data_IF_376172603105
#
_entry.id   IF_376172603105
#
_cell.length_a   1.000
_cell.length_b   1.000
_cell.length_c   1.000
_cell.angle_alpha   90.00
_cell.angle_beta   90.00
_cell.angle_gamma   90.00
#
_symmetry.space_group_name_H-M   'P 1'
#
loop_
_entity.id
_entity.type
_entity.pdbx_description
1 polymer ?
#
# COMPACT_ATOMS: atom_id res chain seq x y z
N UNK A 1 45.42 -15.67 44.34
CA UNK A 1 45.10 -14.72 44.73
C UNK A 1 44.66 -13.61 43.75
N UNK A 2 44.12 -13.76 42.53
CA UNK A 2 43.22 -13.20 41.49
C UNK A 2 42.87 -12.00 41.89
N UNK A 3 43.28 -10.83 41.75
CA UNK A 3 42.25 -9.58 42.01
C UNK A 3 41.17 -9.37 41.14
N UNK A 4 39.82 -9.51 41.78
CA UNK A 4 38.97 -9.16 40.54
C UNK A 4 39.07 -7.73 40.13
N UNK A 5 40.19 -7.48 39.21
CA UNK A 5 39.86 -5.59 38.65
C UNK A 5 38.24 -5.52 38.15
N UNK A 6 37.24 -4.77 38.94
CA UNK A 6 36.28 -4.09 38.68
C UNK A 6 36.43 -3.20 37.35
N UNK A 7 35.96 -3.39 36.18
CA UNK A 7 35.81 -2.20 34.98
C UNK A 7 35.05 -1.15 35.57
N UNK A 8 35.62 0.29 35.75
CA UNK A 8 34.59 0.80 35.92
C UNK A 8 33.98 1.20 34.53
N UNK A 9 32.69 0.95 34.62
CA UNK A 9 31.66 1.43 33.36
C UNK A 9 31.38 2.75 33.40
N UNK A 10 31.95 3.61 32.61
CA UNK A 10 31.56 5.17 32.56
C UNK A 10 30.14 4.80 32.31
N UNK A 11 29.27 5.62 32.84
CA UNK A 11 27.77 5.72 33.07
C UNK A 11 27.67 7.34 31.90
N UNK A 12 28.07 7.47 30.78
CA UNK A 12 27.72 8.45 30.12
C UNK A 12 26.02 8.52 30.43
N UNK A 13 25.50 9.11 31.16
CA UNK A 13 23.81 9.62 31.36
C UNK A 13 24.04 10.83 30.82
N UNK A 14 23.64 11.11 29.58
CA UNK A 14 23.13 12.13 28.74
C UNK A 14 21.89 11.98 29.41
N UNK A 15 21.22 13.22 30.13
CA UNK A 15 20.15 13.67 30.47
C UNK A 15 19.32 14.34 28.99
N UNK A 16 18.61 14.00 28.08
CA UNK A 16 17.81 14.03 27.18
C UNK A 16 16.65 14.63 27.54
N UNK A 17 15.98 15.36 26.79
CA UNK A 17 14.58 15.63 26.61
C UNK A 17 13.84 14.69 25.93
N UNK A 18 13.07 14.30 25.78
CA UNK A 18 12.07 13.98 24.76
C UNK A 18 12.21 14.24 22.75
N UNK A 19 11.77 15.48 23.39
CA UNK A 19 12.27 16.25 21.81
C UNK A 19 13.62 15.78 21.14
N UNK A 20 14.55 16.43 22.40
CA UNK A 20 15.65 15.80 21.85
C UNK A 20 16.35 14.65 21.12
N UNK A 21 15.90 14.27 21.73
CA UNK A 21 16.20 12.38 21.55
C UNK A 21 14.91 11.98 19.92
N UNK A 22 13.69 13.01 19.59
CA UNK A 22 13.01 13.08 18.64
C UNK A 22 13.53 13.44 17.18
N UNK A 23 14.29 14.81 17.76
CA UNK A 23 15.01 15.29 16.79
C UNK A 23 16.30 13.99 16.42
N UNK A 24 17.02 13.84 16.92
CA UNK A 24 17.87 12.78 16.54
C UNK A 24 17.45 11.67 16.08
N UNK A 25 16.52 10.88 16.32
CA UNK A 25 15.68 10.40 15.85
C UNK A 25 15.47 10.39 14.67
N UNK A 26 14.85 11.91 14.02
CA UNK A 26 14.48 12.44 12.74
C UNK A 26 15.50 12.02 11.90
N UNK A 27 16.58 12.88 12.63
CA UNK A 27 18.03 12.69 12.05
C UNK A 27 18.43 11.98 11.30
N UNK A 28 18.50 10.62 12.26
CA UNK A 28 18.48 8.96 11.84
C UNK A 28 17.43 8.68 10.62
N UNK A 29 16.87 8.82 10.39
CA UNK A 29 16.01 8.26 9.48
C UNK A 29 16.50 9.24 7.96
N UNK A 30 16.63 10.70 8.21
CA UNK A 30 17.12 11.34 6.62
C UNK A 30 18.61 10.45 6.86
N UNK A 31 19.38 10.20 7.52
CA UNK A 31 20.82 9.48 7.02
C UNK A 31 20.56 8.10 6.47
N UNK A 32 19.24 7.12 7.02
CA UNK A 32 18.82 5.68 6.35
C UNK A 32 18.28 6.34 5.06
N UNK A 33 18.17 7.42 4.27
CA UNK A 33 17.84 7.94 3.24
C UNK A 33 15.84 7.52 3.64
N UNK A 34 15.12 7.62 4.34
CA UNK A 34 13.82 7.56 4.31
C UNK A 34 13.02 8.44 3.51
N UNK A 35 12.21 8.38 2.78
CA UNK A 35 11.38 9.20 1.84
C UNK A 35 10.90 10.38 3.02
N UNK A 36 10.14 11.49 2.38
CA UNK A 36 10.30 12.70 3.11
C UNK A 36 8.43 12.39 3.62
N UNK A 37 7.53 11.96 2.64
CA UNK A 37 6.31 11.29 3.47
C UNK A 37 6.24 10.14 4.97
N UNK A 38 7.58 9.89 4.75
CA UNK A 38 8.00 8.70 5.85
C UNK A 38 8.18 9.32 6.83
N UNK A 39 8.71 10.40 6.88
CA UNK A 39 9.52 11.41 7.46
C UNK A 39 8.31 12.17 8.33
N UNK A 40 7.83 12.92 7.22
CA UNK A 40 6.24 13.47 7.76
C UNK A 40 5.36 12.63 8.64
N UNK A 41 5.50 11.56 8.26
CA UNK A 41 4.64 10.44 9.24
C UNK A 41 4.70 10.47 10.84
N UNK A 42 6.32 9.78 10.70
CA UNK A 42 6.30 10.16 12.22
C UNK A 42 6.27 11.18 12.62
N UNK A 43 6.91 11.89 12.28
CA UNK A 43 6.58 13.59 13.11
C UNK A 43 5.33 13.89 13.41
N UNK A 44 4.74 13.84 12.37
CA UNK A 44 2.88 13.85 12.62
C UNK A 44 2.37 13.36 14.03
N UNK A 45 3.00 11.63 14.33
CA UNK A 45 2.69 10.56 14.50
C UNK A 45 2.94 11.11 15.92
N UNK A 46 4.30 11.13 16.00
CA UNK A 46 4.73 11.61 17.52
C UNK A 46 4.64 12.71 18.06
N UNK A 47 4.38 14.03 17.29
CA UNK A 47 4.14 14.88 17.80
C UNK A 47 2.94 14.70 18.62
N UNK A 48 1.92 14.22 18.46
CA UNK A 48 0.69 14.03 19.84
C UNK A 48 1.33 13.36 20.87
N UNK A 49 2.05 12.33 20.55
CA UNK A 49 2.48 11.64 22.23
C UNK A 49 3.40 12.30 22.51
N UNK A 50 4.53 13.28 22.46
CA UNK A 50 4.96 14.07 22.49
C UNK A 50 4.70 15.47 23.26
N UNK A 51 3.55 16.02 23.28
CA UNK A 51 2.62 17.04 23.80
C UNK A 51 1.84 15.96 24.69
N UNK A 52 1.63 14.97 24.66
CA UNK A 52 0.98 14.20 26.01
C UNK A 52 1.95 13.55 26.85
N UNK A 53 3.16 13.35 26.69
CA UNK A 53 4.01 13.45 27.79
C UNK A 53 4.73 15.20 28.01
N UNK A 54 4.87 15.88 27.41
CA UNK A 54 5.89 17.01 27.26
C UNK A 54 7.06 17.07 26.91
N UNK A 55 7.29 17.91 26.11
CA UNK A 55 8.53 18.48 24.96
C UNK A 55 9.80 17.70 26.33
N UNK A 56 9.76 18.32 27.26
CA UNK A 56 10.60 19.06 28.48
C UNK A 56 11.24 17.89 28.96
N UNK A 57 10.13 16.70 29.23
CA UNK A 57 9.88 15.35 29.68
C UNK A 57 11.64 15.25 29.52
N UNK A 58 12.19 14.16 30.53
CA UNK A 58 13.55 13.35 30.19
C UNK A 58 13.21 11.80 29.40
N UNK A 59 13.79 11.95 28.60
CA UNK A 59 13.16 10.48 27.58
C UNK A 59 13.47 9.31 29.02
N UNK A 60 14.76 9.27 29.44
CA UNK A 60 14.77 8.14 30.42
C UNK A 60 13.61 8.03 31.37
N UNK A 61 12.09 9.23 31.44
CA UNK A 61 11.05 8.96 32.81
C UNK A 61 10.17 7.96 31.90
N UNK A 62 10.28 7.98 30.25
CA UNK A 62 8.92 7.29 29.46
C UNK A 62 9.20 5.60 29.75
N UNK A 63 8.38 5.02 30.27
CA UNK A 63 8.55 3.56 30.69
C UNK A 63 7.13 3.16 29.73
N UNK A 64 6.48 1.82 30.02
CA UNK A 64 5.56 1.02 30.01
C UNK A 64 4.42 1.63 30.04
N UNK A 65 4.13 2.54 31.32
CA UNK A 65 3.27 2.38 31.53
C UNK A 65 1.99 3.98 30.93
N UNK A 66 3.54 4.71 30.55
CA UNK A 66 3.01 6.11 29.84
C UNK A 66 2.52 5.69 28.90
N UNK A 67 3.15 4.72 27.67
CA UNK A 67 2.57 4.52 26.29
C UNK A 67 1.04 3.59 26.30
N UNK A 68 0.63 2.79 27.09
CA UNK A 68 -0.26 2.28 27.68
C UNK A 68 -1.67 3.20 28.20
N UNK A 69 -0.95 4.53 29.08
CA UNK A 69 -1.78 5.06 29.49
C UNK A 69 -2.22 6.22 28.32
N UNK A 70 -1.05 6.63 27.42
CA UNK A 70 -1.26 7.37 26.24
C UNK A 70 -2.30 6.41 24.75
N UNK A 71 -2.31 5.53 24.99
CA UNK A 71 -3.18 4.10 24.18
C UNK A 71 -5.03 4.61 24.60
N UNK A 72 -5.13 4.35 26.06
CA UNK A 72 -6.43 4.49 26.45
C UNK A 72 -6.92 5.99 26.46
N UNK A 73 -5.97 7.21 26.58
CA UNK A 73 -6.03 8.55 26.46
C UNK A 73 -6.85 8.59 25.49
N UNK A 74 -5.92 8.23 24.56
CA UNK A 74 -6.61 8.52 22.54
C UNK A 74 -7.71 7.63 22.23
N UNK A 75 -7.81 6.83 22.73
CA UNK A 75 -9.13 5.99 22.51
C UNK A 75 -10.60 6.41 22.78
N UNK A 76 -9.87 7.23 24.05
CA UNK A 76 -11.53 7.61 25.36
C UNK A 76 -11.69 9.27 24.46
N UNK A 77 -10.61 10.08 23.89
CA UNK A 77 -10.67 11.24 23.11
C UNK A 77 -11.90 10.70 21.70
N UNK A 78 -11.83 9.60 21.42
CA UNK A 78 -13.42 8.96 21.23
C UNK A 78 -12.79 9.19 19.73
N UNK A 79 -12.39 8.99 18.59
CA UNK A 79 -11.93 9.29 17.17
C UNK A 79 -11.21 8.29 16.34
N UNK A 80 -10.45 7.43 17.45
CA UNK A 80 -9.63 6.30 16.33
C UNK A 80 -9.89 4.68 16.33
N UNK A 81 -10.12 3.99 15.79
CA UNK A 81 -10.11 3.01 15.46
C UNK A 81 -8.68 2.45 16.18
N UNK A 82 -8.82 0.85 16.28
CA UNK A 82 -7.72 0.47 16.66
C UNK A 82 -6.47 -0.02 15.44
N UNK A 83 -6.82 0.45 14.57
CA UNK A 83 -6.11 0.39 12.99
C UNK A 83 -5.69 1.14 12.98
N UNK A 84 -5.66 2.57 13.46
CA UNK A 84 -5.39 4.03 13.50
C UNK A 84 -4.33 3.85 14.86
N UNK A 85 -4.90 3.53 15.61
CA UNK A 85 -3.87 3.76 16.87
C UNK A 85 -2.94 2.77 16.94
N UNK A 86 -2.88 1.57 16.37
CA UNK A 86 -1.83 0.51 16.06
C UNK A 86 -0.60 1.16 14.72
N UNK A 87 -1.19 2.28 13.95
CA UNK A 87 -0.74 3.57 13.16
C UNK A 87 0.32 4.05 13.89
N UNK A 88 -0.46 4.36 15.00
CA UNK A 88 0.43 5.59 15.38
C UNK A 88 1.30 4.83 16.89
N UNK A 89 0.87 3.44 17.51
CA UNK A 89 1.83 2.53 18.05
C UNK A 89 3.24 2.36 17.37
N UNK A 90 2.95 1.94 16.41
CA UNK A 90 4.69 1.84 14.87
C UNK A 90 5.25 2.29 14.95
N UNK A 91 4.60 3.61 14.98
CA UNK A 91 5.47 4.91 15.05
C UNK A 91 6.06 5.75 15.70
N UNK A 92 5.53 5.58 17.64
CA UNK A 92 5.78 5.54 18.67
C UNK A 92 6.90 4.32 19.16
N UNK A 93 6.63 3.21 18.78
CA UNK A 93 7.39 2.17 19.12
C UNK A 93 9.00 2.57 18.02
N UNK A 94 8.80 2.83 16.65
CA UNK A 94 10.43 2.96 15.92
C UNK A 94 11.13 4.19 17.08
N UNK A 95 10.41 5.31 17.25
CA UNK A 95 11.04 6.14 17.76
C UNK A 95 11.46 5.83 19.25
N UNK A 96 11.00 5.40 20.12
CA UNK A 96 11.45 4.94 21.39
C UNK A 96 12.49 3.84 21.77
N UNK A 97 12.14 2.73 20.23
CA UNK A 97 12.97 1.75 20.16
C UNK A 97 14.54 2.31 20.06
N UNK A 98 14.47 3.27 18.81
CA UNK A 98 16.17 4.48 18.63
C UNK A 98 16.26 4.72 20.03
N UNK A 99 15.76 5.04 20.65
CA UNK A 99 15.81 5.87 22.05
C UNK A 99 16.86 4.61 22.85
N UNK A 100 15.83 3.58 22.86
CA UNK A 100 16.50 2.23 23.39
C UNK A 100 17.51 1.85 23.23
N UNK A 101 17.78 1.61 21.96
CA UNK A 101 19.25 1.12 21.29
C UNK A 101 20.55 2.44 21.49
N UNK A 102 20.09 3.41 21.61
CA UNK A 102 20.92 4.26 22.14
C UNK A 102 21.57 4.34 23.65
N UNK A 103 20.66 3.87 24.06
CA UNK A 103 20.43 3.49 25.72
C UNK A 103 20.34 4.96 26.42
N UNK A 104 19.63 5.98 25.95
CA UNK A 104 18.86 7.27 26.42
C UNK A 104 17.76 6.48 27.88
N UNK A 105 17.12 5.65 27.28
CA UNK A 105 16.22 4.89 28.16
C UNK A 105 16.29 4.00 28.40
N UNK A 106 15.03 3.15 29.38
CA UNK A 106 15.21 1.67 29.86
C UNK A 106 14.86 0.69 28.57
N UNK A 107 15.17 -0.44 28.22
CA UNK A 107 14.50 -0.59 27.03
C UNK A 107 13.02 -1.80 27.93
N UNK A 108 11.99 -1.48 27.32
CA UNK A 108 10.36 -2.53 27.34
C UNK A 108 9.77 -2.42 25.95
N UNK A 109 8.82 -3.36 25.68
CA UNK A 109 7.88 -3.93 24.79
C UNK A 109 6.98 -3.00 24.57
N UNK A 110 6.83 -2.69 23.60
CA UNK A 110 5.65 -1.90 23.04
C UNK A 110 4.89 -3.08 22.25
N UNK A 111 4.04 -3.64 22.31
CA UNK A 111 2.65 -4.14 21.99
C UNK A 111 1.87 -3.41 21.19
N UNK A 112 1.08 -4.24 19.87
CA UNK A 112 0.25 -3.12 18.87
C UNK A 112 -1.14 -3.88 19.93
N UNK A 113 -2.09 -3.38 19.61
CA UNK A 113 -3.34 -3.68 20.24
C UNK A 113 -4.40 -4.55 19.36
N UNK A 114 -5.01 -5.47 19.66
CA UNK A 114 -5.75 -6.34 19.11
C UNK A 114 -6.56 -5.74 18.13
N UNK A 115 -6.42 -5.87 16.47
CA UNK A 115 -7.49 -4.54 16.07
C UNK A 115 -8.26 -6.02 14.86
N UNK A 116 -9.53 -5.62 14.56
CA UNK A 116 -10.17 -6.73 13.71
C UNK A 116 -10.23 -6.28 12.29
N UNK A 117 -9.49 -7.13 11.53
CA UNK A 117 -9.17 -7.15 10.41
C UNK A 117 -11.12 -7.27 9.75
N UNK A 118 -10.88 -5.78 8.68
CA UNK A 118 -12.28 -6.15 8.00
C UNK A 118 -12.03 -6.47 6.43
N UNK A 119 -12.78 -7.27 5.97
CA UNK A 119 -12.82 -7.40 4.66
C UNK A 119 -12.96 -6.40 3.48
N UNK A 120 -11.81 -6.54 3.45
CA UNK A 120 -11.36 -5.31 1.88
C UNK A 120 -12.85 -5.21 0.89
N UNK A 121 -13.17 -4.05 1.09
CA UNK A 121 -14.33 -4.26 -0.44
C UNK A 121 -13.25 -4.10 -1.95
N UNK A 122 -14.36 -4.31 -2.92
CA UNK A 122 -13.92 -4.68 -4.21
C UNK A 122 -14.98 -3.95 -5.16
N UNK A 123 -15.24 -3.34 -6.12
CA UNK A 123 -15.81 -3.64 -6.87
C UNK A 123 -16.55 -4.86 -7.69
N UNK A 124 -17.87 -4.67 -7.90
CA UNK A 124 -18.77 -5.54 -8.31
C UNK A 124 -18.61 -5.44 -9.93
N UNK A 125 -19.24 -6.78 -10.83
CA UNK A 125 -18.83 -6.62 -12.35
C UNK A 125 -19.90 -5.19 -12.90
N UNK A 126 -21.23 -4.96 -12.16
CA UNK A 126 -22.08 -3.88 -12.74
C UNK A 126 -21.49 -2.53 -12.24
N UNK A 127 -20.97 -2.50 -11.27
CA UNK A 127 -20.75 -1.33 -11.03
C UNK A 127 -19.03 -0.70 -11.79
N UNK A 128 -18.33 -2.34 -12.06
CA UNK A 128 -16.84 -1.82 -12.87
C UNK A 128 -17.50 -1.70 -14.64
N UNK A 129 -19.00 -2.34 -15.19
CA UNK A 129 -19.48 -2.30 -16.28
C UNK A 129 -20.05 -0.25 -16.41
N UNK A 130 -20.33 0.11 -15.16
CA UNK A 130 -20.85 1.77 -15.45
C UNK A 130 -19.41 2.42 -15.31
N UNK A 131 -18.25 2.05 -14.46
CA UNK A 131 -17.72 3.13 -14.54
C UNK A 131 -16.28 2.99 -15.56
N UNK A 132 -16.19 1.78 -16.54
CA UNK A 132 -15.61 1.37 -17.50
C UNK A 132 -16.18 1.67 -18.69
N UNK A 133 -17.03 2.03 -18.84
CA UNK A 133 -17.66 2.67 -20.26
C UNK A 133 -17.19 3.66 -20.53
N UNK A 134 -16.85 3.44 -21.64
CA UNK A 134 -16.18 4.72 -22.63
C UNK A 134 -17.16 6.13 -22.28
N UNK A 135 -16.95 7.18 -21.67
CA UNK A 135 -17.67 8.26 -22.07
C UNK A 135 -18.07 9.21 -23.19
N UNK A 136 -19.23 9.38 -24.05
CA UNK A 136 -19.32 10.44 -25.21
C UNK A 136 -18.54 11.56 -25.04
N UNK A 137 -17.62 11.50 -26.34
CA UNK A 137 -16.15 12.32 -26.49
C UNK A 137 -17.26 13.89 -26.86
N UNK A 138 -18.40 13.38 -27.40
CA UNK A 138 -19.11 15.27 -27.70
C UNK A 138 -19.57 15.95 -26.49
N UNK A 139 -19.73 15.08 -25.30
CA UNK A 139 -20.34 15.28 -24.22
C UNK A 139 -19.55 15.85 -23.21
N UNK A 140 -18.53 14.98 -23.13
CA UNK A 140 -17.40 14.63 -22.14
C UNK A 140 -16.30 15.81 -21.89
N UNK A 141 -16.26 16.24 -20.26
CA UNK A 141 -14.80 16.56 -20.77
C UNK A 141 -13.48 16.15 -20.44
N UNK A 142 -12.30 17.03 -20.91
CA UNK A 142 -10.77 16.07 -20.88
C UNK A 142 -11.01 15.11 -19.66
N UNK A 143 -10.91 15.98 -18.41
CA UNK A 143 -10.92 15.54 -17.23
C UNK A 143 -11.73 13.99 -16.85
N UNK A 144 -13.37 14.01 -17.16
CA UNK A 144 -13.46 12.77 -16.99
C UNK A 144 -13.28 11.64 -18.13
N UNK A 145 -12.81 12.23 -19.41
CA UNK A 145 -12.18 10.90 -20.13
C UNK A 145 -10.85 10.60 -19.95
N UNK A 146 -9.86 11.60 -19.11
CA UNK A 146 -8.69 11.07 -18.63
C UNK A 146 -8.95 10.12 -17.48
N UNK A 147 -10.11 10.25 -16.33
CA UNK A 147 -10.07 9.59 -15.20
C UNK A 147 -10.69 8.07 -15.50
N UNK A 148 -11.40 8.15 -17.12
CA UNK A 148 -12.09 6.92 -17.68
C UNK A 148 -11.07 5.72 -17.88
N UNK A 149 -9.91 6.68 -18.54
CA UNK A 149 -8.54 5.60 -19.36
C UNK A 149 -7.76 5.51 -17.89
N UNK A 150 -7.50 6.51 -16.99
CA UNK A 150 -6.94 6.24 -15.45
C UNK A 150 -7.31 5.14 -14.93
N UNK A 151 -8.63 5.11 -14.76
CA UNK A 151 -9.69 3.56 -14.13
C UNK A 151 -9.43 2.73 -14.76
N UNK A 152 -9.41 2.52 -15.96
CA UNK A 152 -9.10 1.08 -17.15
C UNK A 152 -7.63 1.01 -16.84
N UNK A 153 -6.72 1.80 -16.61
CA UNK A 153 -5.28 1.52 -16.20
C UNK A 153 -5.12 1.04 -14.88
N UNK A 154 -5.95 1.96 -13.79
CA UNK A 154 -6.07 1.07 -12.16
C UNK A 154 -6.21 -0.39 -12.19
N UNK A 155 -7.23 -0.61 -13.32
CA UNK A 155 -7.91 -1.95 -13.18
C UNK A 155 -7.26 -3.19 -13.56
N UNK A 156 -6.58 -2.63 -15.31
CA UNK A 156 -6.04 -3.47 -15.52
C UNK A 156 -4.75 -3.74 -15.35
N UNK A 157 -3.70 -3.46 -14.34
CA UNK A 157 -2.78 -3.49 -13.85
C UNK A 157 -2.43 -3.75 -12.48
N UNK A 158 -3.64 -3.44 -11.02
CA UNK A 158 -3.52 -3.22 -10.14
C UNK A 158 -2.81 -2.22 -9.40
N UNK A 159 -2.06 -1.54 -9.89
CA UNK A 159 -0.98 -0.46 -9.38
C UNK A 159 -1.74 0.60 -8.67
N UNK A 160 -0.41 0.74 -8.06
CA UNK A 160 -1.04 2.27 -7.02
C UNK A 160 -1.08 3.54 -7.79
N UNK A 161 -1.57 4.35 -7.11
CA UNK A 161 -1.92 5.74 -7.71
C UNK A 161 -0.62 6.43 -7.85
N UNK A 162 -0.03 6.28 -6.92
CA UNK A 162 1.39 6.78 -7.10
C UNK A 162 2.11 6.46 -8.33
N UNK A 163 2.33 5.59 -8.26
CA UNK A 163 2.44 4.44 -9.76
C UNK A 163 2.15 5.01 -10.92
N UNK A 164 0.80 5.02 -10.70
CA UNK A 164 0.36 5.53 -12.40
C UNK A 164 0.82 6.71 -12.42
N UNK A 165 0.71 7.78 -11.67
CA UNK A 165 0.94 9.50 -11.83
C UNK A 165 1.73 9.46 -12.06
N UNK A 166 3.14 7.99 -12.09
CA UNK A 166 4.88 8.67 -12.69
C UNK A 166 5.11 8.06 -13.46
N UNK A 167 4.23 7.42 -14.30
CA UNK A 167 4.18 7.28 -16.05
C UNK A 167 4.20 8.09 -16.83
N UNK A 168 5.13 7.97 -17.74
CA UNK A 168 5.55 9.02 -18.84
C UNK A 168 4.69 8.00 -20.23
N UNK A 169 4.73 8.91 -21.28
CA UNK A 169 4.14 8.33 -22.03
C UNK A 169 5.05 7.24 -23.15
N UNK A 170 6.14 7.40 -23.17
CA UNK A 170 7.55 6.89 -23.50
C UNK A 170 7.38 5.31 -22.38
N UNK A 171 6.74 4.92 -21.59
CA UNK A 171 6.81 3.86 -20.81
C UNK A 171 5.40 2.53 -20.98
N UNK A 172 4.65 3.18 -22.17
CA UNK A 172 4.16 2.52 -22.43
C UNK A 172 4.72 2.15 -24.21
N UNK A 173 4.84 0.77 -23.88
CA UNK A 173 5.55 0.08 -25.21
C UNK A 173 4.55 -0.79 -26.07
N UNK A 174 3.91 -0.09 -27.26
CA UNK A 174 2.60 -0.80 -27.35
C UNK A 174 3.42 -1.71 -28.73
N UNK A 175 4.91 -1.89 -29.15
CA UNK A 175 4.72 -2.89 -29.91
C UNK A 175 5.54 -4.65 -29.51
N UNK A 176 6.29 -4.02 -27.86
CA UNK A 176 6.61 -5.57 -27.55
C UNK A 176 5.50 -5.52 -26.29
N UNK A 177 3.95 -4.86 -25.77
CA UNK A 177 3.00 -5.08 -25.30
C UNK A 177 3.51 -4.99 -23.99
N UNK A 178 4.16 -4.15 -23.69
CA UNK A 178 4.63 -4.07 -22.29
C UNK A 178 5.04 -2.54 -21.25
N UNK A 179 4.90 -2.48 -19.77
CA UNK A 179 4.56 -1.05 -19.28
C UNK A 179 5.48 -1.07 -18.71
N UNK A 180 6.72 -0.28 -18.40
CA UNK A 180 8.01 -0.18 -18.01
C UNK A 180 7.63 1.12 -16.97
N UNK A 181 7.88 0.17 -15.54
CA UNK A 181 7.92 1.22 -14.56
C UNK A 181 8.97 1.47 -13.65
N UNK A 182 9.41 2.76 -14.06
CA UNK A 182 10.92 3.56 -13.50
C UNK A 182 10.52 3.76 -11.87
N UNK A 183 9.82 3.94 -11.51
CA UNK A 183 9.57 4.61 -9.53
C UNK A 183 8.00 3.77 -9.13
N UNK A 184 9.01 3.10 -8.54
CA UNK A 184 8.28 2.08 -7.35
C UNK A 184 8.00 2.79 -6.03
N UNK A 185 7.20 2.59 -5.04
CA UNK A 185 7.64 2.55 -3.38
C UNK A 185 8.66 2.33 -3.10
N UNK A 186 9.24 0.73 -3.70
CA UNK A 186 9.80 0.04 -2.85
C UNK A 186 11.45 0.28 -3.59
N UNK A 187 11.07 1.22 -4.65
CA UNK A 187 12.45 1.44 -5.39
C UNK A 187 13.39 0.81 -6.90
N UNK A 188 12.33 -0.31 -6.80
CA UNK A 188 12.80 -1.42 -7.84
C UNK A 188 11.85 -0.65 -9.02
N UNK A 189 12.66 -0.94 -10.57
CA UNK A 189 11.73 -0.61 -11.39
C UNK A 189 10.90 -2.29 -11.66
N UNK A 190 9.93 -1.93 -12.42
CA UNK A 190 9.16 -2.94 -12.92
C UNK A 190 8.71 -3.09 -13.69
N UNK A 191 8.33 -4.30 -15.14
CA UNK A 191 8.12 -4.52 -16.36
C UNK A 191 6.44 -5.54 -15.80
N UNK A 192 5.61 -4.64 -16.81
CA UNK A 192 4.49 -5.33 -16.65
C UNK A 192 4.14 -5.52 -17.94
N UNK A 193 2.95 -6.23 -18.43
CA UNK A 193 2.39 -6.76 -19.47
C UNK A 193 1.24 -5.84 -19.97
N UNK A 194 0.99 -5.66 -20.55
CA UNK A 194 -0.02 -4.14 -21.48
C UNK A 194 -0.74 -5.59 -22.44
N UNK A 195 -1.76 -5.60 -21.83
CA UNK A 195 -3.16 -6.44 -21.79
C UNK A 195 -3.88 -5.74 -23.73
N UNK A 196 -4.12 -5.93 -24.61
CA UNK A 196 -5.16 -5.63 -25.46
C UNK A 196 -6.16 -5.05 -25.04
N UNK A 197 -6.66 -5.43 -24.33
CA UNK A 197 -7.74 -4.04 -24.23
C UNK A 197 -7.12 -3.01 -23.51
N UNK A 198 -6.04 -3.02 -22.27
CA UNK A 198 -5.97 -1.59 -21.78
C UNK A 198 -4.69 -0.81 -23.33
N UNK A 199 -4.07 -1.64 -23.90
CA UNK A 199 -3.64 -0.63 -25.33
C UNK A 199 -4.06 -0.05 -25.87
N UNK A 200 -5.65 -0.80 -26.31
CA UNK A 200 -6.67 0.15 -27.11
C UNK A 200 -7.72 1.09 -26.01
N UNK A 201 -7.56 0.89 -24.79
CA UNK A 201 -8.17 2.33 -24.21
C UNK A 201 -7.06 3.65 -24.11
N UNK A 202 -5.80 3.04 -23.88
CA UNK A 202 -4.50 4.21 -23.90
C UNK A 202 -4.21 4.29 -25.12
N UNK A 203 -4.51 4.22 -26.44
CA UNK A 203 -4.11 4.49 -27.57
C UNK A 203 -5.51 5.39 -28.10
N UNK A 204 -6.46 5.07 -27.64
CA UNK A 204 -7.86 6.56 -27.55
C UNK A 204 -7.55 7.39 -26.61
N UNK A 205 -6.90 7.02 -25.43
CA UNK A 205 -6.81 8.33 -24.79
C UNK A 205 -5.35 9.33 -25.57
N UNK A 206 -4.53 8.46 -25.80
CA UNK A 206 -3.29 9.38 -26.17
C UNK A 206 -3.55 10.01 -27.60
N UNK A 207 -4.91 9.71 -28.14
CA UNK A 207 -5.61 10.29 -29.28
C UNK A 207 -5.83 12.17 -29.01
N UNK A 208 -6.55 11.70 -27.96
CA UNK A 208 -7.33 12.85 -26.99
C UNK A 208 -6.34 13.89 -26.75
N UNK A 209 -5.56 13.17 -25.63
CA UNK A 209 -4.78 13.68 -24.81
C UNK A 209 -3.45 14.61 -25.87
N UNK A 210 -2.85 13.97 -26.69
CA UNK A 210 -1.46 14.72 -27.41
C UNK A 210 -0.36 14.51 -26.65
N UNK A 211 0.65 14.91 -26.75
CA UNK A 211 1.56 15.29 -26.08
C UNK A 211 3.34 14.29 -26.53
N UNK A 212 4.16 14.61 -25.97
CA UNK A 212 5.63 14.26 -26.18
C UNK A 212 5.77 13.09 -25.61
N UNK A 213 6.56 12.32 -25.67
CA UNK A 213 7.08 10.72 -25.65
C UNK A 213 7.50 10.74 -24.00
N UNK A 214 8.33 12.21 -23.54
CA UNK A 214 8.32 12.41 -21.44
C UNK A 214 7.51 12.90 -21.02
N UNK A 215 6.35 13.33 -21.49
CA UNK A 215 5.50 14.11 -20.86
C UNK A 215 4.54 12.92 -19.49
N UNK A 216 3.92 12.97 -18.91
CA UNK A 216 3.17 12.24 -18.19
C UNK A 216 2.16 11.77 -18.42
N UNK A 217 2.21 10.19 -18.97
CA UNK A 217 0.72 9.95 -19.18
C UNK A 217 -0.17 9.97 -18.72
N UNK A 218 -0.74 10.02 -16.94
CA UNK A 218 -2.03 10.98 -16.50
C UNK A 218 -1.11 12.77 -15.86
N UNK A 219 -1.57 13.77 -16.50
CA UNK A 219 -1.17 14.73 -16.37
C UNK A 219 -1.76 15.07 -15.53
N UNK A 220 -2.01 16.55 -15.55
CA UNK A 220 -3.06 18.25 -15.10
C UNK A 220 -3.53 18.50 -16.37
N UNK A 221 -4.20 19.33 -16.33
CA UNK A 221 -4.68 20.58 -17.71
C UNK A 221 -3.79 21.08 -18.32
N UNK A 222 -2.61 21.23 -17.98
CA UNK A 222 -1.67 21.38 -18.27
C UNK A 222 -0.21 20.96 -18.99
N UNK A 223 -0.95 19.59 -18.90
CA UNK A 223 0.37 18.35 -19.59
C UNK A 223 1.54 18.24 -18.36
N UNK A 224 1.25 18.98 -16.54
CA UNK A 224 2.27 18.36 -15.90
C UNK A 224 2.26 17.21 -15.17
N UNK A 225 2.62 16.88 -14.48
CA UNK A 225 2.38 15.58 -13.59
C UNK A 225 1.11 15.52 -12.75
N UNK A 226 0.01 14.65 -12.58
CA UNK A 226 -1.04 14.75 -11.67
C UNK A 226 -0.71 14.73 -10.71
N UNK A 227 -1.42 15.69 -9.57
CA UNK A 227 -1.42 15.17 -8.15
C UNK A 227 -2.62 14.20 -7.37
N UNK A 228 -2.09 13.98 -6.90
CA UNK A 228 -2.64 12.76 -6.20
C UNK A 228 -4.14 12.95 -5.70
N UNK A 229 -4.18 13.94 -4.69
CA UNK A 229 -5.67 14.49 -4.54
C UNK A 229 -6.70 14.64 -5.33
N UNK A 230 -5.71 15.12 -6.43
CA UNK A 230 -6.43 16.04 -7.44
C UNK A 230 -7.11 15.03 -8.00
N UNK A 231 -6.56 13.80 -8.18
CA UNK A 231 -7.09 12.78 -8.93
C UNK A 231 -7.54 12.09 -8.12
N UNK A 232 -7.38 11.48 -6.77
CA UNK A 232 -8.62 11.32 -6.17
C UNK A 232 -10.10 11.38 -5.81
N UNK A 233 -9.93 13.08 -5.89
CA UNK A 233 -11.33 13.85 -5.64
C UNK A 233 -11.83 13.73 -7.02
N UNK A 234 -11.26 13.76 -8.45
CA UNK A 234 -11.81 13.54 -9.37
C UNK A 234 -12.22 11.80 -10.09
N UNK A 235 -11.57 11.20 -9.64
CA UNK A 235 -12.08 9.33 -9.48
C UNK A 235 -13.80 9.48 -8.49
N UNK A 236 -13.96 9.93 -7.30
CA UNK A 236 -14.58 10.27 -6.63
C UNK A 236 -16.05 10.80 -7.40
N UNK A 237 -15.68 11.98 -7.93
CA UNK A 237 -16.84 12.72 -8.55
C UNK A 237 -17.01 11.92 -9.93
N UNK A 238 -16.54 11.27 -10.70
CA UNK A 238 -15.97 10.09 -11.66
C UNK A 238 -17.35 9.23 -11.55
N UNK A 239 -17.39 8.39 -10.08
CA UNK A 239 -17.94 7.52 -9.76
C UNK A 239 -19.09 7.90 -9.17
N UNK A 240 -19.18 8.80 -8.95
CA UNK A 240 -20.56 9.83 -8.27
C UNK A 240 -21.45 9.79 -9.16
N UNK A 241 -20.96 10.56 -10.18
CA UNK A 241 -22.20 10.64 -11.39
C UNK A 241 -22.44 9.29 -12.36
N UNK A 242 -21.41 8.24 -12.23
CA UNK A 242 -22.19 6.72 -12.58
C UNK A 242 -22.63 6.50 -11.37
N UNK A 243 -23.28 6.58 -10.76
CA UNK A 243 -23.74 6.01 -9.10
C UNK A 243 -23.18 4.85 -8.88
N UNK A 244 -21.94 5.38 -8.61
CA UNK A 244 -21.30 4.19 -7.52
C UNK A 244 -20.51 4.99 -6.48
N UNK A 245 -21.21 4.62 -5.10
CA UNK A 245 -20.78 5.13 -3.97
C UNK A 245 -19.03 4.77 -3.44
N UNK A 246 -18.38 3.94 -4.18
CA UNK A 246 -17.30 3.26 -4.11
C UNK A 246 -16.20 4.29 -4.85
N UNK A 247 -15.10 4.99 -3.65
CA UNK A 247 -14.56 6.11 -4.72
C UNK A 247 -13.12 6.08 -4.76
N UNK A 248 -12.42 4.93 -3.77
CA UNK A 248 -10.96 4.49 -3.59
C UNK A 248 -10.26 4.04 -4.50
N UNK A 249 -9.32 4.95 -5.04
CA UNK A 249 -8.45 4.50 -6.34
C UNK A 249 -7.81 2.86 -5.71
N UNK A 250 -7.69 2.50 -4.28
CA UNK A 250 -7.25 1.23 -4.07
C UNK A 250 -8.08 0.29 -4.05
N UNK A 251 -9.49 0.21 -4.22
CA UNK A 251 -10.68 -0.57 -4.36
C UNK A 251 -10.57 -1.38 -6.14
N UNK A 252 -9.76 -0.91 -7.08
CA UNK A 252 -9.36 -1.19 -8.40
C UNK A 252 -8.61 -2.37 -8.28
N UNK A 253 -6.88 -2.24 -7.24
CA UNK A 253 -6.25 -3.24 -6.92
C UNK A 253 -6.54 -3.90 -6.11
N UNK A 254 -7.71 -3.97 -5.35
CA UNK A 254 -8.28 -4.96 -4.24
C UNK A 254 -8.96 -5.51 -5.51
N UNK A 255 -9.81 -5.07 -6.41
CA UNK A 255 -10.29 -5.75 -7.31
C UNK A 255 -9.45 -6.67 -8.09
N UNK A 256 -8.68 -6.15 -8.66
CA UNK A 256 -7.97 -6.47 -9.82
C UNK A 256 -7.17 -7.74 -8.93
N UNK A 257 -6.68 -7.80 -7.35
CA UNK A 257 -6.42 -8.69 -6.79
C UNK A 257 -7.38 -10.05 -6.60
N UNK A 258 -8.75 -9.92 -6.35
CA UNK A 258 -10.12 -10.66 -6.37
C UNK A 258 -9.79 -11.11 -7.66
N UNK A 259 -10.34 -10.52 -8.71
CA UNK A 259 -10.62 -11.24 -10.03
C UNK A 259 -9.49 -12.38 -10.20
N UNK A 260 -8.17 -11.69 -10.16
CA UNK A 260 -6.64 -12.15 -10.44
C UNK A 260 -7.40 -14.05 -9.62
N UNK A 261 -7.44 -14.31 -8.26
CA UNK A 261 -7.46 -14.92 -7.57
C UNK A 261 -8.95 -16.01 -7.84
N UNK A 262 -9.88 -14.93 -8.32
CA UNK A 262 -11.07 -16.02 -8.97
C UNK A 262 -11.51 -16.96 -9.81
N UNK A 263 -9.99 -15.73 -10.68
CA UNK A 263 -9.44 -17.04 -12.40
C UNK A 263 -8.10 -17.69 -12.13
N UNK A 264 -8.23 -18.35 -11.18
CA UNK A 264 -7.56 -19.56 -10.71
C UNK A 264 -5.21 -18.70 -11.01
N UNK A 265 -5.57 -17.51 -10.91
CA UNK A 265 -3.95 -17.00 -11.37
C UNK A 265 -3.17 -17.16 -10.52
N UNK A 266 -2.11 -17.36 -10.48
CA UNK A 266 -0.56 -17.55 -10.08
C UNK A 266 -0.79 -16.47 -9.00
N UNK A 267 -0.22 -16.80 -7.69
CA UNK A 267 -0.32 -16.24 -6.29
C UNK A 267 1.34 -15.18 -6.67
N UNK A 268 2.19 -15.79 -6.76
CA UNK A 268 4.01 -15.09 -7.03
C UNK A 268 3.54 -14.44 -8.31
N UNK A 269 2.81 -14.94 -9.44
CA UNK A 269 2.67 -13.58 -10.06
C UNK A 269 2.20 -12.48 -9.73
N UNK A 270 1.05 -12.83 -9.23
CA UNK A 270 0.13 -11.69 -8.72
C UNK A 270 1.01 -10.99 -7.55
N UNK A 271 2.18 -11.73 -7.03
CA UNK A 271 2.99 -10.71 -5.96
C UNK A 271 3.72 -9.53 -6.83
N UNK A 272 4.22 -10.21 -7.65
CA UNK A 272 5.25 -9.40 -8.91
C UNK A 272 4.51 -7.91 -9.15
N UNK A 273 3.57 -8.67 -10.31
CA UNK A 273 2.47 -7.37 -10.25
C UNK A 273 2.40 -6.30 -10.11
N UNK A 274 1.42 -6.86 -8.30
CA UNK A 274 1.15 -5.54 -7.83
C UNK A 274 2.69 -5.42 -6.94
N UNK A 275 3.81 -5.73 -6.95
CA UNK A 275 4.93 -5.39 -6.28
C UNK A 275 4.80 -5.34 -4.98
N UNK A 276 4.37 -6.40 -4.41
CA UNK A 276 4.65 -6.32 -3.01
C UNK A 276 5.91 -7.16 -2.50
N UNK A 277 6.49 -6.40 -1.35
CA UNK A 277 7.75 -7.15 -1.19
C UNK A 277 7.88 -8.35 -0.05
N UNK A 278 6.67 -8.22 0.36
CA UNK A 278 6.64 -9.71 0.86
C UNK A 278 4.71 -10.20 0.99
N UNK A 279 5.42 -11.84 0.54
CA UNK A 279 3.68 -12.26 -0.08
C UNK A 279 3.03 -12.27 1.37
N UNK A 280 3.37 -11.84 2.44
CA UNK A 280 2.41 -11.99 3.66
C UNK A 280 0.81 -11.19 2.98
N UNK A 281 1.21 -9.45 2.43
CA UNK A 281 0.07 -8.67 1.91
C UNK A 281 -0.72 -9.90 0.75
N UNK A 282 0.19 -10.47 -0.07
CA UNK A 282 -0.57 -11.02 -1.17
C UNK A 282 -1.44 -12.25 -0.24
N UNK A 283 -0.95 -12.88 0.22
CA UNK A 283 -1.71 -14.32 1.11
C UNK A 283 -2.79 -13.67 1.81
N UNK A 284 -2.88 -12.58 2.26
CA UNK A 284 -4.16 -11.88 2.59
C UNK A 284 -5.65 -12.00 1.54
N UNK A 285 -5.17 -11.31 0.33
CA UNK A 285 -6.12 -11.85 -0.65
C UNK A 285 -6.34 -13.26 -0.68
N UNK A 286 -5.81 -14.49 -0.60
CA UNK A 286 -5.99 -15.93 -1.02
C UNK A 286 -6.87 -15.63 0.43
N UNK A 287 -6.68 -15.56 1.70
CA UNK A 287 -7.18 -15.84 2.46
C UNK A 287 -9.19 -15.00 2.65
N UNK A 288 -9.13 -14.14 2.18
CA UNK A 288 -10.15 -13.50 1.64
C UNK A 288 -11.15 -14.16 0.68
N UNK A 289 -10.54 -14.14 -0.36
CA UNK A 289 -11.45 -15.02 -1.81
C UNK A 289 -10.83 -16.19 -2.33
N UNK A 290 -10.02 -16.64 -2.01
CA UNK A 290 -9.48 -18.00 -2.22
C UNK A 290 -10.86 -19.18 -1.42
N UNK A 291 -12.10 -18.94 -1.06
CA UNK A 291 -12.99 -20.03 -0.04
C UNK A 291 -13.51 -20.92 -1.06
N UNK A 292 -12.76 -20.99 -2.76
CA UNK A 292 -13.03 -21.86 -3.93
C UNK A 292 -12.34 -22.79 -3.67
N UNK A 293 -12.01 -23.91 -2.42
CA UNK A 293 -10.81 -24.93 -2.56
C UNK A 293 -11.37 -25.88 -3.43
N UNK A 294 -12.82 -25.89 -4.04
CA UNK A 294 -13.79 -26.67 -5.00
C UNK A 294 -13.24 -26.21 -6.45
N UNK A 295 -12.87 -24.99 -6.81
CA UNK A 295 -12.70 -24.77 -8.17
C UNK A 295 -10.79 -25.00 -8.37
N UNK A 296 -10.91 -26.09 -9.52
CA UNK A 296 -9.57 -26.65 -10.14
C UNK A 296 -9.01 -28.07 -8.94
N UNK A 297 -10.25 -28.45 -8.59
CA UNK A 297 -9.62 -29.18 -7.75
C UNK A 297 -8.91 -30.72 -8.27
N UNK A 298 -9.92 -30.95 -9.04
CA UNK A 298 -10.00 -32.21 -9.98
C UNK A 298 -8.64 -32.09 -10.94
N UNK A 299 -8.39 -30.83 -11.31
CA UNK A 299 -7.12 -30.74 -12.19
C UNK A 299 -6.42 -30.59 -11.95
N UNK A 300 -5.98 -30.43 -9.92
CA UNK A 300 -4.48 -30.22 -9.46
C UNK A 300 -4.71 -31.37 -8.68
N UNK A 301 -5.79 -32.20 -8.90
CA UNK A 301 -5.90 -33.58 -7.98
C UNK A 301 -5.28 -34.97 -8.51
N UNK A 302 -3.77 -35.23 -7.76
CA UNK A 302 -3.07 -36.26 -8.30
C UNK A 302 -3.71 -38.11 -8.54
N UNK A 303 -4.74 -38.07 -7.72
CA UNK A 303 -5.41 -39.26 -8.20
C UNK A 303 -6.60 -38.86 -9.61
N UNK A 304 -6.97 -37.95 -9.37
CA UNK A 304 -7.95 -37.48 -10.89
C UNK A 304 -6.86 -37.71 -12.01
N UNK A 305 -5.28 -37.03 -11.97
CA UNK A 305 -4.67 -37.13 -12.85
C UNK A 305 -3.81 -38.19 -13.29
N UNK A 306 -3.80 -39.56 -11.98
CA UNK A 306 -2.98 -40.65 -12.75
C UNK A 306 -4.22 -41.68 -12.64
N UNK A 307 -5.44 -41.64 -12.91
CA UNK A 307 -6.39 -42.39 -12.71
C UNK A 307 -6.31 -43.34 -13.22
N UNK A 308 -5.61 -44.82 -12.46
CA UNK A 308 -5.34 -45.93 -13.35
C UNK A 308 -6.49 -46.85 -13.69
N UNK A 309 -8.03 -46.54 -13.19
CA UNK A 309 -9.14 -47.05 -12.94
C UNK A 309 -9.74 -46.92 -13.89
N UNK A 310 -9.78 -46.36 -15.36
CA UNK A 310 -10.56 -46.33 -16.52
C UNK A 310 -10.46 -47.57 -17.55
N UNK A 311 -10.31 -49.12 -16.03
CA UNK A 311 -11.01 -49.81 -16.94
C UNK A 311 -12.25 -50.34 -16.17
N UNK A 312 -13.09 -50.56 -17.24
CA UNK A 312 -14.53 -51.22 -16.96
C UNK A 312 -14.53 -52.46 -16.66
N UNK A 313 -14.59 -52.84 -14.73
CA UNK A 313 -14.58 -54.19 -14.52
C UNK A 313 -15.78 -54.57 -15.08
N UNK A 314 -15.82 -55.85 -15.99
CA UNK A 314 -16.69 -56.65 -15.90
C UNK A 314 -16.43 -57.15 -14.78
N UNK A 315 -17.52 -57.79 -14.21
CA UNK A 315 -18.21 -58.54 -13.45
C UNK A 315 -18.62 -59.57 -13.91
N UNK A 316 -18.19 -60.62 -13.78
CA UNK A 316 -18.18 -61.86 -14.17
C UNK A 316 -19.52 -62.38 -13.46
#
# INVERSE_FOLDING_TARGET
MEKNRKQIQMNYNKQITVKEAFELFIRKCKVKNLTDSSIESYQRKNHEFIEYVGENTLIKEIYKDIVDNFIIYKMDKGNINSITMNSYLRSIRAFLYYAMECRYMESFKISLIKAEKKIKETYTNEELMRLLRMPDLSHCTFSEFKIWAFENYLLATGNRISTALNLKIEDINFEDNIIIIRKTKNRKQQILPLSKSLAEVLRQYLEVRGGNSEEYLFCNNYGEKGDKRTYQQQVQNYNVKRKVNKTSCHLFRHTFAKQWILAGGDIFRLQKILGHSDLTVTKEYVAMFGQDLQLDFEKYNPLDNINPNKAVIKMK
#
